data_IF_082148061159
#
_entry.id   IF_082148061159
#
_cell.length_a   1.000
_cell.length_b   1.000
_cell.length_c   1.000
_cell.angle_alpha   90.00
_cell.angle_beta   90.00
_cell.angle_gamma   90.00
#
_symmetry.space_group_name_H-M   'P 1'
#
loop_
_entity.id
_entity.type
_entity.pdbx_description
1 polymer ?
#
# COMPACT_ATOMS: atom_id res chain seq x y z
N UNK A 1 -5.19 -78.24 -13.34
CA UNK A 1 -4.82 -76.81 -14.38
C UNK A 1 -5.44 -75.91 -13.04
N UNK A 2 -3.95 -75.16 -12.80
CA UNK A 2 -4.09 -73.84 -11.97
C UNK A 2 -4.30 -72.23 -13.23
N UNK A 3 -4.73 -72.30 -13.39
CA UNK A 3 -5.05 -70.51 -14.21
C UNK A 3 -4.53 -69.37 -12.68
N UNK A 4 -3.43 -69.41 -13.41
CA UNK A 4 -2.75 -67.74 -12.68
C UNK A 4 -3.39 -66.72 -13.17
N UNK A 5 -4.16 -66.36 -12.27
CA UNK A 5 -4.32 -64.75 -12.85
C UNK A 5 -3.34 -63.69 -12.04
N UNK A 6 -2.95 -63.16 -13.42
CA UNK A 6 -2.29 -61.99 -13.30
C UNK A 6 -2.74 -60.08 -12.99
N UNK A 7 -2.95 -60.09 -11.66
CA UNK A 7 -3.68 -58.77 -11.80
C UNK A 7 -2.78 -57.72 -12.55
N UNK A 8 -2.61 -57.24 -13.01
CA UNK A 8 -1.68 -55.80 -13.49
C UNK A 8 -2.18 -54.73 -13.04
N UNK A 9 -1.86 -54.02 -11.89
CA UNK A 9 -2.34 -52.62 -11.42
C UNK A 9 -1.72 -51.44 -11.74
N UNK A 10 -2.31 -50.99 -12.83
CA UNK A 10 -1.54 -49.26 -13.38
C UNK A 10 -1.91 -48.94 -12.31
N UNK A 11 -0.43 -48.29 -12.04
CA UNK A 11 -0.36 -46.99 -11.35
C UNK A 11 -0.61 -46.05 -11.77
N UNK A 12 -1.63 -45.63 -11.96
CA UNK A 12 -2.19 -44.15 -12.64
C UNK A 12 -0.90 -42.89 -11.79
N UNK A 13 -0.14 -42.72 -12.42
CA UNK A 13 0.69 -41.02 -11.43
C UNK A 13 -0.13 -39.82 -11.95
N UNK A 14 -1.24 -39.40 -10.89
CA UNK A 14 -1.70 -38.63 -11.32
C UNK A 14 -0.22 -37.13 -10.66
N UNK A 15 0.13 -36.81 -12.15
CA UNK A 15 1.24 -35.47 -11.91
C UNK A 15 0.33 -34.41 -11.43
N UNK A 16 0.25 -33.93 -10.60
CA UNK A 16 -0.60 -32.81 -9.92
C UNK A 16 0.31 -31.61 -10.79
N UNK A 17 0.40 -30.93 -11.49
CA UNK A 17 0.63 -29.44 -12.01
C UNK A 17 0.59 -28.64 -11.14
N UNK A 18 0.70 -28.56 -9.87
CA UNK A 18 0.58 -27.06 -9.14
C UNK A 18 1.19 -25.98 -10.53
N UNK A 19 0.38 -25.46 -11.09
CA UNK A 19 0.44 -24.06 -11.97
C UNK A 19 0.63 -23.34 -10.79
N UNK A 20 2.03 -22.83 -10.14
CA UNK A 20 1.99 -21.64 -9.39
C UNK A 20 1.90 -20.68 -10.13
N UNK A 21 0.60 -20.30 -10.23
CA UNK A 21 0.15 -18.68 -10.49
C UNK A 21 1.35 -17.72 -10.26
N UNK A 22 2.08 -17.67 -11.01
CA UNK A 22 3.61 -16.73 -10.31
C UNK A 22 3.12 -15.57 -10.65
N UNK A 23 1.81 -14.61 -10.23
CA UNK A 23 1.77 -13.20 -10.59
C UNK A 23 2.32 -12.44 -9.75
N UNK A 24 3.05 -12.22 -10.69
CA UNK A 24 3.96 -10.46 -10.84
C UNK A 24 3.54 -9.70 -9.88
N UNK A 25 3.73 -9.33 -8.85
CA UNK A 25 2.82 -8.30 -8.01
C UNK A 25 2.87 -7.11 -9.26
N UNK A 26 1.51 -6.12 -8.95
CA UNK A 26 1.20 -5.29 -9.66
C UNK A 26 2.33 -4.21 -9.64
N UNK A 27 2.83 -3.20 -10.75
CA UNK A 27 3.83 -2.00 -10.77
C UNK A 27 3.31 -0.81 -11.12
N UNK A 28 2.97 0.06 -9.96
CA UNK A 28 2.52 1.36 -10.29
C UNK A 28 3.30 2.27 -10.61
N UNK A 29 3.27 3.58 -11.16
CA UNK A 29 3.73 4.92 -10.80
C UNK A 29 3.01 5.89 -10.50
N UNK A 30 3.40 6.52 -10.07
CA UNK A 30 3.08 7.89 -9.10
C UNK A 30 3.64 9.31 -10.08
N UNK A 31 3.39 9.55 -10.98
CA UNK A 31 4.04 10.62 -11.63
C UNK A 31 3.43 12.05 -10.75
N UNK A 32 4.73 12.73 -10.24
CA UNK A 32 4.38 14.15 -9.38
C UNK A 32 5.09 15.14 -10.59
N UNK A 33 5.09 15.91 -9.99
CA UNK A 33 5.66 17.40 -10.50
C UNK A 33 7.41 17.15 -10.04
N UNK A 34 7.75 16.80 -8.88
CA UNK A 34 9.21 16.92 -8.56
C UNK A 34 9.88 15.36 -8.76
N UNK A 35 8.78 14.39 -9.36
CA UNK A 35 9.50 12.54 -10.58
C UNK A 35 8.55 11.76 -10.57
N UNK A 36 9.20 10.98 -10.27
CA UNK A 36 8.35 9.81 -10.46
C UNK A 36 8.51 9.02 -9.45
N UNK A 37 7.55 8.40 -8.99
CA UNK A 37 7.97 6.67 -7.66
C UNK A 37 7.56 6.14 -7.97
N UNK A 38 7.79 4.19 -8.32
CA UNK A 38 7.46 3.47 -8.51
C UNK A 38 7.26 2.19 -7.47
N UNK A 39 5.97 1.92 -7.32
CA UNK A 39 5.84 1.25 -6.29
C UNK A 39 5.44 -0.31 -6.52
N UNK A 40 5.79 -1.30 -5.67
CA UNK A 40 4.96 -2.66 -6.47
C UNK A 40 4.33 -2.64 -5.10
N UNK A 41 2.57 -3.51 -5.47
CA UNK A 41 1.83 -3.66 -4.43
C UNK A 41 1.66 -5.11 -4.43
N UNK A 42 1.49 -5.79 -3.46
CA UNK A 42 1.45 -6.69 -2.74
C UNK A 42 0.50 -7.47 -2.76
N UNK A 43 -0.33 -7.64 -3.66
CA UNK A 43 -1.75 -8.24 -4.46
C UNK A 43 -1.78 -9.78 -3.40
N UNK A 44 -0.99 -10.56 -3.18
CA UNK A 44 -1.02 -11.60 -2.51
C UNK A 44 -1.25 -11.58 -1.54
N UNK A 45 -0.75 -10.71 -1.08
CA UNK A 45 -0.78 -10.13 1.04
C UNK A 45 -1.85 -9.55 1.22
N UNK A 46 -1.88 -8.33 0.80
CA UNK A 46 -2.84 -7.25 0.65
C UNK A 46 -4.13 -7.14 -0.55
N UNK A 47 -4.61 -8.48 -0.59
CA UNK A 47 -5.63 -8.36 -1.76
C UNK A 47 -6.89 -7.38 -2.08
N UNK A 48 -7.56 -7.00 -0.51
CA UNK A 48 -8.72 -6.12 -0.87
C UNK A 48 -7.71 -5.01 -1.00
N UNK A 49 -6.61 -4.25 -0.50
CA UNK A 49 -6.38 -3.17 -0.53
C UNK A 49 -5.76 -2.48 -1.81
N UNK A 50 -5.22 -3.73 -2.28
CA UNK A 50 -4.30 -3.80 -3.37
C UNK A 50 -5.32 -3.05 -4.59
N UNK A 51 -6.90 -4.44 -4.40
CA UNK A 51 -7.69 -4.19 -5.60
C UNK A 51 -8.50 -3.01 -5.49
N UNK A 52 -8.03 -2.48 -4.13
CA UNK A 52 -9.43 -1.08 -4.37
C UNK A 52 -8.41 -0.27 -4.26
N UNK A 53 -7.19 0.37 -4.44
CA UNK A 53 -5.65 1.10 -4.93
C UNK A 53 -5.73 0.91 -6.54
N UNK A 54 -5.90 -0.21 -6.93
CA UNK A 54 -5.82 -0.64 -8.36
C UNK A 54 -7.01 -0.23 -9.05
N UNK A 55 -8.23 -0.45 -8.77
CA UNK A 55 -9.12 0.50 -8.94
C UNK A 55 -9.63 1.78 -9.28
N UNK A 56 -9.01 2.53 -8.10
CA UNK A 56 -9.00 4.46 -7.66
C UNK A 56 -7.99 4.62 -9.18
N UNK A 57 -6.59 3.81 -9.74
CA UNK A 57 -5.67 3.62 -10.95
C UNK A 57 -6.35 3.39 -11.95
N UNK A 58 -7.19 2.26 -12.47
CA UNK A 58 -7.66 2.12 -13.38
C UNK A 58 -8.51 3.05 -13.66
N UNK A 59 -9.70 3.66 -13.03
CA UNK A 59 -10.60 4.28 -13.14
C UNK A 59 -10.06 6.23 -14.00
N UNK A 60 -8.77 6.01 -13.17
CA UNK A 60 -8.55 7.42 -13.13
C UNK A 60 -8.65 8.68 -12.50
N UNK A 61 -9.28 8.18 -11.43
CA UNK A 61 -9.18 9.04 -10.32
C UNK A 61 -8.32 9.11 -9.82
N UNK A 62 -7.49 9.14 -9.48
CA UNK A 62 -6.19 9.94 -9.21
C UNK A 62 -5.33 10.85 -10.22
N UNK A 63 -6.12 11.19 -11.13
CA UNK A 63 -5.38 12.17 -11.69
C UNK A 63 -5.90 13.45 -11.11
N UNK A 64 -4.50 14.66 -11.05
CA UNK A 64 -4.61 15.70 -10.26
C UNK A 64 -4.93 15.21 -9.53
N UNK A 65 -4.73 14.46 -8.30
CA UNK A 65 -4.32 14.03 -7.20
C UNK A 65 -3.17 15.11 -6.15
N UNK A 66 -2.32 14.58 -5.10
CA UNK A 66 -1.13 15.56 -4.45
C UNK A 66 -1.24 15.06 -3.57
N UNK A 67 0.49 15.20 -2.66
CA UNK A 67 0.76 14.93 -1.69
C UNK A 67 0.54 16.42 -0.90
N UNK A 68 0.06 16.20 -0.21
CA UNK A 68 -0.58 17.82 0.68
C UNK A 68 -0.31 17.75 2.18
N UNK A 69 0.27 16.34 2.82
CA UNK A 69 0.58 16.44 4.32
C UNK A 69 1.83 15.62 4.22
N UNK A 70 3.04 16.25 5.15
CA UNK A 70 4.37 15.34 5.42
C UNK A 70 4.16 15.87 7.25
N UNK A 71 4.60 14.38 7.83
CA UNK A 71 4.15 14.49 9.21
C UNK A 71 5.80 14.20 9.84
N UNK A 72 6.43 14.89 10.47
CA UNK A 72 7.62 14.97 11.02
C UNK A 72 7.71 14.92 12.59
N UNK A 73 8.38 14.40 13.07
CA UNK A 73 9.02 14.63 14.65
C UNK A 73 8.58 16.43 15.25
N UNK A 74 9.05 16.92 14.44
CA UNK A 74 9.14 18.52 14.62
C UNK A 74 7.87 18.87 14.39
N UNK A 75 6.65 18.78 13.64
CA UNK A 75 5.52 19.21 13.45
C UNK A 75 4.07 18.35 14.47
N UNK A 76 4.56 17.41 15.16
CA UNK A 76 3.89 16.81 16.15
C UNK A 76 3.73 17.08 17.50
N UNK A 77 3.29 17.84 17.86
CA UNK A 77 3.60 19.00 19.27
C UNK A 77 2.96 18.02 20.06
N UNK A 78 1.39 17.57 19.78
CA UNK A 78 0.57 17.01 21.02
C UNK A 78 0.15 15.28 20.89
N UNK A 79 1.44 14.95 19.73
CA UNK A 79 1.39 13.30 19.27
C UNK A 79 2.68 12.90 20.72
N UNK A 80 1.83 12.01 21.72
CA UNK A 80 3.30 11.48 22.11
C UNK A 80 4.17 10.33 21.22
N UNK A 81 3.41 9.70 20.32
CA UNK A 81 4.04 9.05 19.49
C UNK A 81 4.23 9.58 17.87
N UNK A 82 5.78 9.99 17.93
CA UNK A 82 6.26 10.29 16.69
C UNK A 82 6.30 9.46 15.04
N UNK A 83 5.38 10.20 14.06
CA UNK A 83 5.92 8.90 12.85
C UNK A 83 6.47 10.49 11.91
N UNK A 84 6.76 9.49 10.64
CA UNK A 84 7.32 10.27 9.53
C UNK A 84 6.71 9.50 8.39
N UNK A 85 5.97 10.33 7.41
CA UNK A 85 5.57 10.06 6.39
C UNK A 85 4.61 11.28 5.69
N UNK A 86 5.09 11.07 3.95
CA UNK A 86 4.31 11.84 3.55
C UNK A 86 2.65 11.24 3.07
N UNK A 87 1.80 12.15 3.38
CA UNK A 87 0.25 11.56 2.79
C UNK A 87 -0.03 12.66 1.83
N UNK A 88 -0.57 11.15 0.35
CA UNK A 88 -1.78 12.01 -0.12
C UNK A 88 -2.82 11.37 -0.76
N UNK A 89 -3.40 11.66 -2.05
CA UNK A 89 -4.49 10.87 -2.02
C UNK A 89 -5.76 12.03 -3.21
N UNK A 90 -6.59 11.83 -3.21
CA UNK A 90 -7.67 12.85 -3.61
C UNK A 90 -8.12 13.70 -2.78
N UNK A 91 -8.46 14.68 -3.14
CA UNK A 91 -8.69 16.05 -2.22
C UNK A 91 -10.49 15.84 -2.45
N UNK A 92 -11.10 15.22 -3.49
CA UNK A 92 -12.35 15.35 -3.92
C UNK A 92 -12.99 13.61 -3.37
N UNK A 93 -13.67 14.23 -2.57
CA UNK A 93 -14.53 12.50 -2.30
C UNK A 93 -15.42 11.95 -2.90
N UNK A 94 -16.23 13.30 -3.99
CA UNK A 94 -17.43 12.87 -4.87
C UNK A 94 -16.61 11.81 -5.69
N UNK A 95 -17.78 11.19 -6.00
CA UNK A 95 -17.21 9.90 -7.42
C UNK A 95 -16.43 8.90 -6.96
N UNK A 96 -15.87 8.63 -5.70
CA UNK A 96 -15.08 7.82 -5.16
C UNK A 96 -15.85 6.37 -4.46
N UNK A 97 -15.33 5.37 -4.74
CA UNK A 97 -15.55 3.92 -3.77
C UNK A 97 -15.93 3.94 -2.75
N UNK A 98 -16.83 2.92 -2.41
CA UNK A 98 -16.73 2.97 -1.04
C UNK A 98 -15.63 2.28 0.09
N UNK A 99 -15.59 2.79 1.36
CA UNK A 99 -14.61 2.14 1.90
C UNK A 99 -14.27 0.46 2.06
N UNK A 100 -12.95 0.48 2.39
CA UNK A 100 -12.72 -1.36 2.11
C UNK A 100 -12.71 -2.25 3.48
N UNK A 101 -12.73 -2.85 3.56
CA UNK A 101 -12.13 -3.76 4.89
C UNK A 101 -11.01 -3.69 6.02
N UNK A 102 -10.01 -3.38 6.74
CA UNK A 102 -8.78 -2.81 7.15
C UNK A 102 -8.20 -4.48 7.30
N UNK A 103 -7.11 -4.54 6.13
CA UNK A 103 -6.01 -5.33 6.12
C UNK A 103 -4.94 -4.97 7.09
N UNK A 104 -4.65 -5.54 8.53
CA UNK A 104 -3.82 -4.96 9.44
C UNK A 104 -2.29 -5.33 8.72
N UNK A 105 -1.53 -5.11 9.49
CA UNK A 105 -0.20 -5.72 9.73
C UNK A 105 -0.07 -6.97 10.22
N UNK A 106 -0.78 -7.37 11.13
CA UNK A 106 -0.67 -9.06 11.55
C UNK A 106 -1.25 -10.07 10.58
N UNK A 107 -2.15 -9.86 9.71
CA UNK A 107 -2.97 -10.49 8.48
C UNK A 107 -2.21 -10.04 7.49
N UNK A 108 -1.29 -9.51 7.03
CA UNK A 108 -0.54 -9.31 5.71
C UNK A 108 0.31 -10.01 5.71
N UNK A 109 1.19 -9.30 6.96
CA UNK A 109 2.72 -9.36 7.68
C UNK A 109 3.69 -8.30 6.68
N UNK A 110 2.75 -7.29 5.93
CA UNK A 110 3.43 -6.76 5.47
C UNK A 110 4.17 -5.09 6.82
N UNK A 111 5.12 -5.27 7.03
CA UNK A 111 5.47 -3.74 8.10
C UNK A 111 5.95 -2.78 7.52
N UNK A 112 5.20 -1.69 8.58
CA UNK A 112 5.70 0.07 8.20
C UNK A 112 7.06 -0.33 7.98
N UNK A 113 8.27 -0.93 7.48
CA UNK A 113 9.57 0.25 6.76
C UNK A 113 9.29 1.04 6.28
N UNK A 114 11.11 1.63 5.59
CA UNK A 114 11.29 2.87 5.08
C UNK A 114 10.80 2.36 3.61
N UNK A 115 9.63 3.38 3.08
CA UNK A 115 9.14 3.28 1.35
C UNK A 115 8.19 2.75 1.20
N UNK A 116 7.37 1.53 2.79
CA UNK A 116 6.11 1.16 2.44
C UNK A 116 5.22 2.49 2.20
N UNK A 117 4.25 1.90 1.56
CA UNK A 117 3.06 2.58 1.19
C UNK A 117 2.08 1.74 2.07
N UNK A 118 1.10 2.85 2.73
CA UNK A 118 -0.52 2.25 3.36
C UNK A 118 -1.39 3.06 3.27
N UNK A 119 -2.52 2.74 2.95
CA UNK A 119 -3.74 3.44 3.41
C UNK A 119 -3.84 4.39 4.26
N UNK A 120 -4.60 5.42 4.09
CA UNK A 120 -4.76 6.74 5.49
C UNK A 120 -6.10 6.21 5.80
N UNK A 121 -6.76 5.99 7.23
CA UNK A 121 -8.34 6.27 7.90
C UNK A 121 -8.34 6.83 8.52
N UNK A 122 -9.24 7.14 8.98
CA UNK A 122 -9.97 7.93 9.85
C UNK A 122 -10.15 6.73 11.15
N UNK A 123 -11.00 5.28 10.68
CA UNK A 123 -11.10 4.72 11.49
C UNK A 123 -10.90 3.12 10.97
N UNK A 124 -10.74 1.45 11.47
CA UNK A 124 -10.69 0.53 11.01
C UNK A 124 -12.39 0.51 9.82
N UNK A 125 -11.36 0.10 8.99
CA UNK A 125 -12.20 -0.20 7.66
C UNK A 125 -13.01 1.19 6.99
N UNK A 126 -12.50 2.18 7.13
CA UNK A 126 -12.93 3.78 6.55
C UNK A 126 -11.79 4.02 5.70
N UNK A 127 -11.01 3.31 4.94
CA UNK A 127 -9.79 3.48 3.87
C UNK A 127 -10.64 3.49 2.79
N UNK A 128 -10.36 4.81 1.74
CA UNK A 128 -10.95 4.71 0.51
C UNK A 128 -9.84 4.97 -0.46
N UNK A 129 -9.39 6.48 -0.76
CA UNK A 129 -8.45 7.20 -1.80
C UNK A 129 -6.73 7.53 -1.02
N UNK A 130 -7.21 7.58 -0.13
CA UNK A 130 -5.90 8.32 0.63
C UNK A 130 -4.97 7.66 1.30
N UNK A 131 -3.58 7.78 1.08
CA UNK A 131 -2.26 6.87 1.19
C UNK A 131 -1.11 8.02 2.34
N UNK A 132 -0.48 7.20 2.61
CA UNK A 132 1.07 7.54 3.08
C UNK A 132 1.93 6.80 2.52
N UNK A 133 3.29 7.07 2.25
CA UNK A 133 5.04 6.26 2.52
C UNK A 133 5.13 6.61 3.27
N UNK A 134 5.63 5.66 3.75
CA UNK A 134 6.74 6.26 5.26
C UNK A 134 7.78 6.36 4.89
N UNK A 135 8.47 7.17 5.43
CA UNK A 135 10.14 7.91 5.60
C UNK A 135 10.82 7.00 6.82
N UNK A 136 11.83 6.43 6.70
CA UNK A 136 11.95 5.82 8.00
C UNK A 136 11.05 4.62 8.26
N UNK A 137 11.75 3.77 9.17
CA UNK A 137 11.05 2.30 9.82
C UNK A 137 9.97 3.35 10.83
N UNK A 138 8.46 2.73 10.82
CA UNK A 138 7.27 3.14 11.44
C UNK A 138 6.49 1.98 12.42
N UNK A 139 7.29 1.32 13.02
CA UNK A 139 6.59 0.32 13.85
C UNK A 139 5.47 0.75 14.81
N UNK A 140 5.41 2.34 15.00
CA UNK A 140 4.02 2.19 15.68
C UNK A 140 2.67 2.39 14.89
N UNK A 141 2.61 2.22 13.54
CA UNK A 141 2.14 2.25 12.63
C UNK A 141 1.52 0.74 12.01
N UNK A 142 1.59 -0.48 13.02
CA UNK A 142 1.73 -1.47 12.75
C UNK A 142 0.14 -2.09 13.68
N UNK A 143 -0.08 -3.18 13.51
CA UNK A 143 -1.13 -3.59 14.35
C UNK A 143 -0.25 -3.97 16.03
N UNK A 144 -0.94 -3.50 16.83
CA UNK A 144 -0.39 -3.24 18.03
C UNK A 144 0.65 -2.22 18.18
N UNK A 145 0.58 -1.58 17.47
CA UNK A 145 1.30 -0.01 17.40
C UNK A 145 0.57 0.96 18.05
N UNK A 146 1.03 1.96 18.78
CA UNK A 146 0.61 2.91 19.77
C UNK A 146 0.34 3.95 19.14
N UNK A 147 0.87 4.81 17.31
CA UNK A 147 0.24 5.31 16.77
C UNK A 147 -1.35 5.66 17.34
N UNK A 148 -1.99 4.87 16.70
CA UNK A 148 -3.52 5.05 16.76
C UNK A 148 -4.01 4.16 18.22
N UNK A 149 -4.94 4.66 19.09
CA UNK A 149 -5.57 4.57 20.15
C UNK A 149 -6.27 3.26 19.97
N UNK A 150 -6.67 2.76 19.00
CA UNK A 150 -7.78 1.11 18.63
C UNK A 150 -6.66 0.11 18.49
N UNK A 151 -5.01 0.74 18.36
CA UNK A 151 -4.05 -0.62 18.32
C UNK A 151 -4.18 -1.36 17.17
N UNK A 152 -5.13 -1.07 16.17
CA UNK A 152 -5.22 -2.26 14.95
C UNK A 152 -4.27 -1.32 13.24
N UNK A 153 -3.44 -0.34 13.56
CA UNK A 153 -2.70 0.30 12.86
C UNK A 153 -3.05 0.57 11.67
N UNK A 154 -1.99 0.51 10.28
CA UNK A 154 -2.87 0.71 9.38
C UNK A 154 -2.70 -0.25 8.10
N UNK A 155 -3.56 -0.19 6.64
CA UNK A 155 -3.38 -1.15 5.96
C UNK A 155 -1.93 -1.04 4.98
N UNK A 156 -0.91 -1.24 5.04
CA UNK A 156 0.34 -1.48 4.47
C UNK A 156 -0.21 -2.23 3.15
N UNK A 157 0.52 -1.90 2.17
CA UNK A 157 -0.21 -2.90 0.96
C UNK A 157 0.72 -2.63 -0.20
N UNK A 158 2.19 -2.23 -0.16
CA UNK A 158 3.31 -2.20 -1.20
C UNK A 158 4.50 -1.42 -0.40
N UNK A 159 5.61 -1.56 -1.81
CA UNK A 159 7.07 -0.45 -1.25
C UNK A 159 7.49 -0.15 -2.43
N UNK A 160 7.65 1.37 -2.00
CA UNK A 160 8.46 1.91 -3.24
C UNK A 160 9.27 1.21 -3.25
N UNK A 161 9.86 0.97 -5.19
CA UNK A 161 11.05 0.11 -5.51
C UNK A 161 11.96 1.25 -6.23
N UNK A 162 11.53 2.26 -6.64
CA UNK A 162 12.46 3.59 -7.15
C UNK A 162 11.83 4.98 -7.05
N UNK A 163 12.48 5.33 -6.50
CA UNK A 163 12.06 7.10 -6.73
C UNK A 163 11.95 7.25 -5.08
N UNK A 164 12.70 7.32 -4.09
CA UNK A 164 12.80 7.04 -2.71
C UNK A 164 13.47 8.77 -2.45
N UNK A 165 14.06 9.11 -3.37
CA UNK A 165 14.87 10.35 -3.81
C UNK A 165 14.03 11.02 -3.58
N UNK A 166 12.77 10.97 -4.82
CA UNK A 166 11.41 11.97 -4.51
C UNK A 166 10.65 11.84 -3.52
N UNK A 167 10.31 10.78 -2.87
CA UNK A 167 9.88 10.87 -1.83
C UNK A 167 10.11 11.92 -0.43
N UNK A 168 12.20 11.65 -0.04
CA UNK A 168 12.89 12.46 0.64
C UNK A 168 12.98 13.81 0.15
N UNK A 169 12.62 14.36 -0.87
CA UNK A 169 13.09 15.80 -1.52
C UNK A 169 11.33 16.43 -1.11
N UNK A 170 10.21 15.31 -1.26
CA UNK A 170 8.71 15.77 -0.80
C UNK A 170 8.72 15.70 1.08
N UNK A 171 9.34 15.25 1.40
CA UNK A 171 9.12 15.08 2.94
C UNK A 171 9.99 16.42 3.47
N UNK A 172 11.61 16.69 2.72
CA UNK A 172 12.40 18.02 3.26
C UNK A 172 11.68 19.31 2.91
N UNK A 173 10.32 19.58 2.45
CA UNK A 173 9.78 20.08 2.25
C UNK A 173 9.20 21.36 3.14
N UNK A 174 9.22 22.42 3.12
CA UNK A 174 9.09 23.43 4.29
C UNK A 174 7.46 23.28 4.91
N UNK A 175 6.80 23.08 6.04
CA UNK A 175 5.60 22.46 6.10
C UNK A 175 5.97 23.37 7.87
N UNK A 176 5.04 24.73 7.87
CA UNK A 176 4.41 25.68 9.32
C UNK A 176 3.77 24.53 10.58
N UNK A 177 2.97 23.66 9.56
CA UNK A 177 2.09 22.08 10.29
C UNK A 177 2.80 21.31 9.66
N UNK A 178 1.72 20.41 9.42
CA UNK A 178 1.65 19.26 8.69
C UNK A 178 1.40 19.24 7.29
N UNK A 179 0.45 20.22 7.36
CA UNK A 179 0.14 20.12 5.54
C UNK A 179 1.10 21.63 5.29
N UNK A 180 0.94 20.99 3.44
CA UNK A 180 2.05 22.21 2.62
C UNK A 180 1.23 23.31 2.13
N UNK A 181 1.62 24.07 2.56
CA UNK A 181 1.21 25.13 1.50
C UNK A 181 0.86 25.07 -0.02
N UNK A 182 2.09 24.75 -0.47
CA UNK A 182 1.67 23.97 -2.15
C UNK A 182 1.75 23.22 -1.61
N UNK A 183 0.67 22.06 -2.64
CA UNK A 183 0.86 20.92 -2.68
C UNK A 183 1.42 20.55 -3.77
N UNK A 184 2.32 19.42 -3.52
CA UNK A 184 2.67 18.36 -4.95
C UNK A 184 2.01 17.73 -5.25
N UNK A 185 1.90 18.50 -6.79
CA UNK A 185 0.94 17.78 -7.90
C UNK A 185 1.22 16.08 -8.37
N UNK A 186 0.31 15.65 -7.94
CA UNK A 186 0.08 14.26 -8.65
C UNK A 186 -0.49 13.97 -9.96
N UNK A 187 0.19 14.24 -11.33
CA UNK A 187 0.00 13.92 -12.75
C UNK A 187 -1.17 13.36 -12.81
N UNK A 188 -0.47 11.74 -12.53
CA UNK A 188 -1.52 10.65 -12.96
C UNK A 188 -1.01 9.38 -11.73
N UNK A 189 -1.62 8.47 -11.63
CA UNK A 189 -0.98 7.50 -11.19
C UNK A 189 -1.77 6.01 -12.02
N UNK A 190 -0.48 5.36 -12.39
CA UNK A 190 -0.64 4.28 -13.66
C UNK A 190 -0.35 3.25 -13.54
N UNK A 191 -0.54 2.07 -13.90
CA UNK A 191 0.04 0.35 -14.15
C UNK A 191 1.55 0.95 -15.13
N UNK A 192 2.48 0.55 -14.69
CA UNK A 192 3.23 -0.16 -15.35
C UNK A 192 4.04 -1.58 -16.21
N UNK A 193 3.44 -2.24 -15.18
CA UNK A 193 3.48 -3.76 -15.20
C UNK A 193 2.11 -4.27 -14.29
#
# INVERSE_FOLDING_TARGET
MIKRIIYVILLINAVFVISGCNSRNPIISIKTEMGNINVELYADRAPVTVANFLKYTDSSLFMNSCFYRVVRPDNQPHDSVKIEVIQGGRLDETGGFSPIIHETTSMTGVLHSDGVISMARLGPGSATSEFFICVGDQPSLDYGGKRNRDGQGFAAFGRVISGMEVVRRIYALPVPTQYLEKKVTTYNISRIK
#
